data_IF_277832624901
#
_entry.id   IF_277832624901
#
_cell.length_a   1.000
_cell.length_b   1.000
_cell.length_c   1.000
_cell.angle_alpha   90.00
_cell.angle_beta   90.00
_cell.angle_gamma   90.00
#
_symmetry.space_group_name_H-M   'P 1'
#
loop_
_entity.id
_entity.type
_entity.pdbx_description
1 polymer ?
#
# COMPACT_ATOMS: atom_id res chain seq x y z
N UNK A 1 20.09 20.51 20.90
CA UNK A 1 20.25 20.71 19.56
C UNK A 1 20.74 19.63 18.35
N UNK A 2 21.48 18.35 19.87
CA UNK A 2 21.86 17.11 19.50
C UNK A 2 21.16 16.18 19.72
N UNK A 3 20.14 16.22 20.70
CA UNK A 3 19.10 15.20 21.45
C UNK A 3 18.32 14.57 19.77
N UNK A 4 17.91 15.27 19.16
CA UNK A 4 16.55 15.39 18.24
C UNK A 4 16.78 14.60 17.39
N UNK A 5 18.18 14.40 16.66
CA UNK A 5 18.18 13.01 15.75
C UNK A 5 18.03 11.68 16.54
N UNK A 6 18.49 11.58 17.96
CA UNK A 6 18.20 10.41 18.65
C UNK A 6 17.09 9.74 18.71
N UNK A 7 16.23 11.11 19.56
CA UNK A 7 14.50 11.40 19.71
C UNK A 7 13.65 10.77 18.46
N UNK A 8 14.37 11.51 17.44
CA UNK A 8 13.38 11.05 15.95
C UNK A 8 13.45 9.41 15.36
N UNK A 9 14.86 9.11 15.57
CA UNK A 9 15.13 7.21 15.50
C UNK A 9 14.32 6.62 16.64
N UNK A 10 14.68 7.09 17.86
CA UNK A 10 14.09 5.90 19.36
C UNK A 10 12.36 6.30 18.69
N UNK A 11 11.40 6.96 18.36
CA UNK A 11 10.14 7.01 18.13
C UNK A 11 10.16 7.01 16.68
N UNK A 12 10.44 6.44 15.65
CA UNK A 12 10.27 5.80 14.60
C UNK A 12 10.32 4.31 14.83
N UNK A 13 11.37 4.09 15.21
CA UNK A 13 11.81 2.74 15.71
C UNK A 13 10.39 2.44 16.95
N UNK A 14 9.68 2.96 17.79
CA UNK A 14 8.90 2.42 18.36
C UNK A 14 7.60 2.61 18.14
N UNK A 15 7.54 3.05 17.10
CA UNK A 15 5.84 2.89 16.14
C UNK A 15 6.41 2.14 14.93
N UNK A 16 7.34 1.75 14.47
CA UNK A 16 7.58 0.96 13.42
C UNK A 16 7.47 -1.03 14.01
N UNK A 17 8.47 -0.81 15.15
CA UNK A 17 9.08 -2.04 15.56
C UNK A 17 7.70 -3.22 16.16
N UNK A 18 6.61 -2.63 16.68
CA UNK A 18 5.43 -3.35 16.92
C UNK A 18 4.35 -4.09 15.55
N UNK A 19 4.69 -3.44 14.18
CA UNK A 19 4.34 -3.80 12.88
C UNK A 19 5.22 -4.47 12.54
N UNK A 20 6.49 -4.42 12.59
CA UNK A 20 7.30 -5.18 11.96
C UNK A 20 7.49 -6.86 12.72
N UNK A 21 7.16 -6.75 14.34
CA UNK A 21 6.86 -8.13 15.34
C UNK A 21 5.58 -8.65 14.66
N UNK A 22 4.34 -7.65 14.70
CA UNK A 22 3.41 -8.71 13.65
C UNK A 22 3.32 -9.48 12.56
N UNK A 23 4.53 -8.55 11.84
CA UNK A 23 4.79 -9.30 10.44
C UNK A 23 5.66 -10.76 10.86
N UNK A 24 6.66 -10.56 11.63
CA UNK A 24 7.43 -11.32 11.90
C UNK A 24 6.48 -12.43 12.53
N UNK A 25 5.64 -12.51 13.52
CA UNK A 25 4.57 -13.28 13.74
C UNK A 25 3.30 -14.19 13.02
N UNK A 26 3.24 -13.24 12.34
CA UNK A 26 2.46 -13.85 11.17
C UNK A 26 3.06 -15.06 9.95
N UNK A 27 4.34 -14.35 9.87
CA UNK A 27 4.79 -15.31 8.83
C UNK A 27 5.44 -16.84 9.91
N UNK A 28 5.68 -16.43 11.31
CA UNK A 28 5.74 -17.69 11.63
C UNK A 28 4.62 -18.62 12.01
N UNK A 29 3.43 -18.05 11.82
CA UNK A 29 2.07 -19.10 11.93
C UNK A 29 1.72 -19.41 10.60
N UNK A 30 2.08 -19.00 9.48
CA UNK A 30 2.12 -19.41 8.32
C UNK A 30 3.13 -20.55 8.01
N UNK A 31 3.91 -20.36 8.65
CA UNK A 31 5.18 -21.31 8.71
C UNK A 31 4.79 -22.55 9.61
N UNK A 32 4.02 -22.44 10.31
CA UNK A 32 3.62 -24.17 11.26
C UNK A 32 2.32 -24.38 10.95
N UNK A 33 2.16 -23.72 9.40
CA UNK A 33 0.37 -24.30 8.27
C UNK A 33 -0.64 -24.16 9.57
N UNK A 34 -0.75 -23.33 10.83
CA UNK A 34 -2.26 -22.84 11.00
C UNK A 34 -2.96 -21.64 10.67
N UNK A 35 -2.25 -21.03 9.95
CA UNK A 35 -2.78 -20.19 8.78
C UNK A 35 -2.97 -20.77 7.28
N UNK A 36 -3.87 -21.15 6.95
CA UNK A 36 -3.54 -22.02 5.46
C UNK A 36 -4.02 -20.53 4.49
N UNK A 37 -3.80 -20.90 3.51
CA UNK A 37 -3.93 -19.70 2.24
C UNK A 37 -5.42 -19.15 1.71
N UNK A 38 -6.02 -20.18 2.38
CA UNK A 38 -7.66 -20.11 2.02
C UNK A 38 -8.04 -18.57 3.15
N UNK A 39 -7.00 -19.00 4.28
CA UNK A 39 -7.72 -18.10 5.88
C UNK A 39 -7.33 -16.59 5.62
N UNK A 40 -5.84 -16.78 4.95
CA UNK A 40 -5.29 -15.01 4.69
C UNK A 40 -6.00 -14.55 3.48
N UNK A 41 -6.55 -15.11 2.45
CA UNK A 41 -7.71 -14.79 1.51
C UNK A 41 -8.90 -14.33 2.07
N UNK A 42 -9.48 -15.23 3.10
CA UNK A 42 -10.68 -14.44 3.83
C UNK A 42 -10.34 -13.55 4.33
N UNK A 43 -9.41 -13.26 5.48
CA UNK A 43 -9.13 -12.80 6.10
C UNK A 43 -8.90 -11.35 5.00
N UNK A 44 -8.29 -11.19 4.13
CA UNK A 44 -7.79 -9.94 3.25
C UNK A 44 -9.36 -9.83 2.97
N UNK A 45 -10.21 -10.49 2.47
CA UNK A 45 -11.18 -10.21 2.07
C UNK A 45 -12.04 -9.21 2.90
N UNK A 46 -12.16 -9.74 4.34
CA UNK A 46 -13.06 -8.89 5.47
C UNK A 46 -12.44 -7.96 5.94
N UNK A 47 -10.59 -7.44 5.41
CA UNK A 47 -9.98 -6.22 5.54
C UNK A 47 -10.79 -5.07 4.86
N UNK A 48 -10.71 -5.52 3.45
CA UNK A 48 -11.31 -4.79 2.40
C UNK A 48 -12.80 -4.20 2.24
N UNK A 49 -13.35 -5.41 2.67
CA UNK A 49 -14.68 -5.15 2.65
C UNK A 49 -15.44 -4.59 3.74
N UNK A 50 -14.93 -4.79 4.73
CA UNK A 50 -15.40 -4.18 6.07
C UNK A 50 -14.53 -3.15 7.04
N UNK A 51 -13.33 -3.27 7.07
CA UNK A 51 -11.92 -2.78 8.12
C UNK A 51 -11.86 -1.33 7.19
N UNK A 52 -11.57 -1.57 5.84
CA UNK A 52 -11.39 0.09 5.61
C UNK A 52 -12.71 0.83 5.50
N UNK A 53 -13.67 0.88 4.48
CA UNK A 53 -14.99 1.61 5.21
C UNK A 53 -14.87 2.10 6.21
N UNK A 54 -14.80 0.99 7.81
CA UNK A 54 -15.08 1.24 9.38
C UNK A 54 -13.93 2.33 9.62
N UNK A 55 -12.70 1.93 9.33
CA UNK A 55 -11.62 2.73 9.06
C UNK A 55 -12.01 3.97 8.83
N UNK A 56 -11.97 4.07 7.47
CA UNK A 56 -12.57 5.80 6.57
C UNK A 56 -13.80 6.41 7.64
N UNK A 57 -14.30 5.42 7.86
CA UNK A 57 -15.75 6.08 9.12
C UNK A 57 -15.42 6.96 9.88
N UNK A 58 -14.51 5.87 11.00
CA UNK A 58 -14.35 6.43 11.93
C UNK A 58 -12.98 7.51 11.29
N UNK A 59 -12.59 7.60 11.09
CA UNK A 59 -11.25 8.86 10.65
C UNK A 59 -12.29 9.94 10.21
N UNK A 60 -13.14 9.85 9.51
CA UNK A 60 -14.40 11.20 9.00
C UNK A 60 -14.90 11.79 10.60
N UNK A 61 -15.88 10.40 11.44
CA UNK A 61 -16.43 10.86 12.84
C UNK A 61 -15.24 11.75 14.00
N UNK A 62 -14.01 11.26 13.73
CA UNK A 62 -13.09 11.35 14.59
C UNK A 62 -12.45 13.17 14.72
N UNK A 63 -12.71 13.56 12.87
CA UNK A 63 -12.31 14.58 12.48
C UNK A 63 -13.43 15.63 12.44
N UNK A 64 -13.60 16.44 13.24
CA UNK A 64 -14.95 17.53 13.18
C UNK A 64 -13.97 18.68 12.08
N UNK A 65 -14.86 18.81 10.78
CA UNK A 65 -14.23 19.83 10.46
C UNK A 65 -14.20 21.71 10.82
N UNK A 66 -13.28 22.19 11.78
CA UNK A 66 -13.36 23.39 12.80
C UNK A 66 -12.77 24.73 11.94
N UNK A 67 -11.47 24.07 10.71
CA UNK A 67 -11.24 25.30 10.36
C UNK A 67 -11.12 24.43 8.07
N UNK A 68 -12.15 25.13 7.20
CA UNK A 68 -12.64 25.03 6.55
C UNK A 68 -11.17 25.23 5.56
N UNK A 69 -10.55 26.31 5.87
CA UNK A 69 -9.33 26.93 4.65
C UNK A 69 -8.33 26.28 5.19
N UNK A 70 -7.74 25.44 6.34
CA UNK A 70 -6.47 24.60 6.30
C UNK A 70 -6.72 23.65 5.46
N UNK A 71 -7.68 23.01 5.61
CA UNK A 71 -8.58 21.85 5.10
C UNK A 71 -8.14 21.71 3.58
N UNK A 72 -8.87 23.06 3.05
CA UNK A 72 -8.69 23.05 1.53
C UNK A 72 -7.24 23.36 1.47
N UNK A 73 -6.61 23.62 1.68
CA UNK A 73 -5.13 23.87 1.16
C UNK A 73 -4.17 22.73 1.73
N UNK A 74 -4.54 21.93 2.74
CA UNK A 74 -4.18 20.45 2.63
C UNK A 74 -4.67 19.36 1.44
N UNK A 75 -6.11 19.78 0.95
CA UNK A 75 -6.71 19.20 -0.65
C UNK A 75 -5.95 19.75 -1.60
N UNK A 76 -5.77 20.63 -1.79
CA UNK A 76 -5.19 21.01 -2.89
C UNK A 76 -3.50 20.27 -2.80
N UNK A 77 -3.05 20.61 -1.77
CA UNK A 77 -1.28 19.86 -1.55
C UNK A 77 -1.55 17.63 -1.82
N UNK A 78 -2.93 17.98 -1.57
CA UNK A 78 -2.58 15.96 -1.63
C UNK A 78 -2.86 15.93 -3.20
N UNK A 79 -4.30 16.56 -3.89
CA UNK A 79 -4.08 17.31 -5.19
C UNK A 79 -3.00 17.22 -6.25
N UNK A 80 -2.28 18.23 -5.72
CA UNK A 80 -0.81 18.37 -6.92
C UNK A 80 -0.12 17.45 -6.54
N UNK A 81 0.05 16.73 -5.31
CA UNK A 81 1.07 15.70 -4.43
C UNK A 81 0.62 14.40 -5.74
N UNK A 82 -0.10 14.50 -6.09
CA UNK A 82 -1.17 12.96 -6.34
C UNK A 82 -0.46 13.13 -7.64
N UNK A 83 -1.13 14.33 -8.49
CA UNK A 83 -0.62 14.20 -10.15
C UNK A 83 0.45 14.81 -10.33
N UNK A 84 1.46 14.84 -9.36
CA UNK A 84 2.74 14.99 -9.68
C UNK A 84 3.44 13.55 -9.28
N UNK A 85 3.09 13.03 -8.43
CA UNK A 85 3.30 11.79 -8.16
C UNK A 85 3.29 10.99 -9.16
N UNK A 86 1.58 11.37 -10.10
CA UNK A 86 1.46 10.49 -11.15
C UNK A 86 2.08 10.30 -12.94
N UNK A 87 1.97 12.05 -12.76
CA UNK A 87 3.26 12.26 -13.72
C UNK A 87 5.02 11.65 -13.96
N UNK A 88 5.20 11.99 -12.26
CA UNK A 88 6.71 11.17 -12.63
C UNK A 88 6.53 9.72 -12.36
N UNK A 89 5.42 9.30 -12.24
CA UNK A 89 5.34 7.59 -12.47
C UNK A 89 5.54 7.30 -13.97
N UNK A 90 4.42 7.88 -14.56
CA UNK A 90 4.21 7.73 -15.81
C UNK A 90 5.62 8.11 -16.64
N UNK A 91 6.69 9.21 -16.70
CA UNK A 91 7.19 9.68 -17.01
C UNK A 91 8.70 8.50 -16.79
N UNK A 92 8.70 7.75 -15.53
CA UNK A 92 9.48 6.69 -15.14
C UNK A 92 9.12 5.75 -15.88
N UNK A 93 7.80 5.28 -15.97
CA UNK A 93 7.49 3.98 -16.56
C UNK A 93 7.65 4.22 -17.74
N UNK A 94 7.56 5.33 -18.81
CA UNK A 94 8.37 5.49 -20.13
C UNK A 94 9.50 5.57 -20.28
N UNK A 95 10.33 5.68 -19.20
CA UNK A 95 11.64 5.16 -19.50
C UNK A 95 11.94 3.97 -19.73
N UNK A 96 11.25 3.06 -18.83
CA UNK A 96 11.80 1.80 -18.56
C UNK A 96 10.90 0.54 -18.71
N UNK A 97 9.13 1.15 -18.73
CA UNK A 97 8.35 0.22 -19.34
C UNK A 97 8.30 -0.02 -20.69
N UNK A 98 8.82 -1.28 -21.46
CA UNK A 98 8.49 -1.26 -23.00
C UNK A 98 7.53 -0.75 -23.45
N UNK A 99 6.49 -1.70 -22.78
CA UNK A 99 4.83 -2.38 -23.09
C UNK A 99 4.05 -1.01 -22.75
N UNK A 100 3.01 -0.63 -23.32
CA UNK A 100 2.01 0.13 -22.71
C UNK A 100 0.96 -0.15 -22.21
N UNK A 101 0.51 -1.33 -21.56
CA UNK A 101 -0.17 -2.44 -21.11
C UNK A 101 -0.01 -2.62 -19.77
N UNK A 102 1.31 -2.68 -19.52
CA UNK A 102 1.82 -2.57 -18.01
C UNK A 102 2.36 -1.27 -17.41
N UNK A 103 2.22 -0.22 -18.18
CA UNK A 103 2.52 1.51 -17.43
C UNK A 103 1.21 1.52 -16.35
N UNK A 104 -0.14 1.11 -16.68
CA UNK A 104 -1.27 1.69 -16.03
C UNK A 104 -0.95 0.65 -14.17
N UNK A 105 -1.15 -0.79 -14.46
CA UNK A 105 -0.70 -1.54 -13.45
C UNK A 105 0.73 -0.92 -12.48
N UNK A 106 1.78 -0.36 -13.25
CA UNK A 106 3.08 0.41 -12.20
C UNK A 106 2.71 1.25 -11.78
N UNK A 107 1.85 2.28 -12.03
CA UNK A 107 1.38 3.49 -11.95
C UNK A 107 0.09 3.32 -10.52
N UNK A 108 -0.47 2.23 -10.66
CA UNK A 108 -1.17 1.79 -9.53
C UNK A 108 -0.37 1.08 -8.27
N UNK A 109 0.33 0.33 -8.65
CA UNK A 109 1.57 0.15 -7.93
C UNK A 109 2.04 0.84 -6.91
N UNK A 110 2.34 2.03 -7.53
CA UNK A 110 3.28 3.02 -6.98
C UNK A 110 2.40 3.83 -5.86
N UNK A 111 0.97 4.12 -6.24
CA UNK A 111 0.03 4.76 -5.74
C UNK A 111 -0.58 4.00 -4.14
N UNK A 112 -0.58 2.42 -4.33
CA UNK A 112 -1.29 1.63 -3.10
C UNK A 112 -0.19 1.60 -2.08
N UNK A 113 1.39 1.66 -2.40
CA UNK A 113 2.46 1.33 -1.56
C UNK A 113 2.63 -0.26 -1.22
N UNK A 114 1.61 -0.98 -1.47
CA UNK A 114 1.55 -2.25 -1.13
C UNK A 114 1.49 -3.21 -1.40
N UNK A 115 1.16 -2.80 -2.58
CA UNK A 115 0.58 -3.93 -3.80
C UNK A 115 1.06 -3.29 -5.46
N UNK A 116 2.01 -3.94 -5.32
CA UNK A 116 2.90 -4.35 -6.76
C UNK A 116 3.47 -5.42 -6.81
N UNK A 117 2.99 -5.99 -6.31
CA UNK A 117 3.46 -7.86 -6.24
C UNK A 117 3.53 -8.28 -7.35
N UNK A 118 2.51 -7.94 -8.62
CA UNK A 118 2.86 -8.52 -9.79
C UNK A 118 3.77 -7.68 -10.99
N UNK A 119 4.01 -6.60 -11.15
CA UNK A 119 4.49 -6.02 -12.20
C UNK A 119 5.91 -6.99 -12.16
N UNK A 120 5.96 -8.28 -12.93
CA UNK A 120 6.52 -9.13 -13.58
C UNK A 120 6.62 -8.48 -15.28
N UNK A 121 6.85 -8.12 -15.78
CA UNK A 121 6.90 -8.06 -17.07
C UNK A 121 7.45 -9.59 -17.33
N UNK A 122 6.27 -10.20 -17.71
CA UNK A 122 6.56 -11.67 -18.99
C UNK A 122 7.99 -11.99 -19.27
N UNK A 123 8.87 -11.87 -18.31
CA UNK A 123 10.22 -12.66 -19.23
C UNK A 123 9.99 -14.04 -19.07
N UNK A 124 9.78 -14.55 -20.12
CA UNK A 124 9.43 -16.31 -20.47
C UNK A 124 9.75 -17.13 -19.72
N UNK A 125 9.00 -17.52 -19.07
CA UNK A 125 8.93 -18.90 -18.58
C UNK A 125 8.14 -19.48 -18.65
N UNK A 126 8.36 -20.56 -19.35
CA UNK A 126 7.39 -21.78 -19.56
C UNK A 126 6.47 -22.31 -18.24
N UNK A 127 5.23 -21.74 -17.84
CA UNK A 127 3.72 -22.69 -17.05
C UNK A 127 2.83 -21.67 -16.80
N UNK A 128 1.66 -22.38 -16.55
CA UNK A 128 0.49 -22.21 -16.31
C UNK A 128 0.47 -21.91 -14.78
N UNK A 129 1.12 -21.29 -14.30
CA UNK A 129 0.94 -20.40 -12.53
C UNK A 129 0.82 -19.50 -12.27
N UNK A 130 0.43 -18.83 -13.01
CA UNK A 130 -0.03 -17.20 -12.62
C UNK A 130 -0.62 -16.65 -13.27
N UNK A 131 -1.79 -17.11 -13.34
CA UNK A 131 -3.40 -16.86 -13.83
C UNK A 131 -4.54 -16.31 -12.44
N UNK A 132 -3.74 -16.75 -11.35
CA UNK A 132 -4.96 -16.56 -10.53
C UNK A 132 -4.01 -15.32 -9.73
N UNK A 133 -5.21 -14.44 -9.15
CA UNK A 133 -5.04 -13.43 -7.97
C UNK A 133 -4.91 -12.33 -8.78
N UNK A 134 -5.86 -11.12 -10.15
CA UNK A 134 -6.07 -10.25 -10.49
C UNK A 134 -7.28 -9.79 -11.13
N UNK A 135 -7.89 -11.47 -11.28
CA UNK A 135 -9.77 -11.32 -11.77
C UNK A 135 -10.11 -12.42 -11.27
N UNK A 136 -10.51 -12.32 -10.27
CA UNK A 136 -11.49 -13.24 -9.80
C UNK A 136 -12.63 -12.47 -8.82
N UNK A 137 -13.69 -11.67 -8.96
CA UNK A 137 -15.04 -10.47 -8.53
C UNK A 137 -14.27 -9.26 -7.03
#
# INVERSE_FOLDING_TARGET
MQNDFWGSILFSISVTLPTLFLLILGIFLRKRNVIDDRFSQQATGIVFKITLPALLFLNVFQNPIKHLNEQLMMIWVCVFGTLLLFLLAEIFAEKFVADKRERGTFVQGVYRGNCSMICTPKVGLNNQLIKVQIFYD
#
